data_IF_368406672374
#
_entry.id   IF_368406672374
#
_cell.length_a   1.000
_cell.length_b   1.000
_cell.length_c   1.000
_cell.angle_alpha   90.00
_cell.angle_beta   90.00
_cell.angle_gamma   90.00
#
_symmetry.space_group_name_H-M   'P 1'
#
loop_
_entity.id
_entity.type
_entity.pdbx_description
1 polymer ?
#
# COMPACT_ATOMS: atom_id res chain seq x y z
N UNK A 1 3.49 -18.84 -13.51
CA UNK A 1 2.66 -18.36 -14.84
C UNK A 1 3.40 -16.84 -15.27
N UNK A 2 3.16 -16.40 -16.17
CA UNK A 2 3.40 -14.80 -16.98
C UNK A 2 2.52 -14.11 -16.35
N UNK A 3 2.81 -13.11 -15.76
CA UNK A 3 1.85 -11.69 -15.57
C UNK A 3 0.77 -11.82 -16.64
N UNK A 4 -0.61 -10.99 -16.55
CA UNK A 4 -1.71 -10.95 -17.06
C UNK A 4 -1.62 -9.64 -17.13
N UNK A 5 -1.87 -9.28 -18.59
CA UNK A 5 -2.70 -7.45 -18.97
C UNK A 5 -3.48 -7.19 -18.00
N UNK A 6 -3.52 -5.72 -17.66
CA UNK A 6 -4.67 -6.00 -16.57
C UNK A 6 -4.74 -5.63 -15.24
N UNK A 7 -3.33 -6.71 -14.77
CA UNK A 7 -3.46 -6.67 -13.36
C UNK A 7 -4.75 -7.00 -12.79
N UNK A 8 -4.20 -6.56 -11.58
CA UNK A 8 -3.24 -6.04 -10.78
C UNK A 8 -1.95 -6.88 -9.80
N UNK A 9 -0.96 -6.54 -10.49
CA UNK A 9 0.19 -7.26 -9.67
C UNK A 9 0.57 -6.80 -8.51
N UNK A 10 0.73 -7.33 -7.20
CA UNK A 10 1.61 -6.98 -6.01
C UNK A 10 2.42 -7.32 -5.94
N UNK A 11 3.40 -6.24 -5.92
CA UNK A 11 4.95 -6.96 -5.77
C UNK A 11 5.80 -6.44 -4.24
N UNK A 12 6.22 -7.42 -3.49
CA UNK A 12 6.82 -6.35 -1.90
C UNK A 12 8.38 -6.98 -2.08
N UNK A 13 8.89 -5.73 -2.29
CA UNK A 13 10.74 -6.01 -2.15
C UNK A 13 11.12 -5.59 -0.44
N UNK A 14 12.10 -6.86 -0.22
CA UNK A 14 12.55 -6.47 0.89
C UNK A 14 13.70 -6.71 1.02
N UNK A 15 14.10 -6.18 1.77
CA UNK A 15 15.93 -6.21 1.81
C UNK A 15 16.30 -5.78 3.64
N UNK A 16 17.99 -6.43 4.13
CA UNK A 16 18.40 -5.98 5.31
C UNK A 16 19.61 -5.46 4.77
N UNK A 17 20.00 -3.98 5.57
CA UNK A 17 21.24 -3.15 5.20
C UNK A 17 22.23 -3.32 6.62
N UNK A 18 23.17 -3.54 7.05
CA UNK A 18 23.61 -3.18 8.11
C UNK A 18 22.59 -3.51 9.29
N UNK A 19 21.96 -4.27 9.06
CA UNK A 19 20.98 -4.44 10.27
C UNK A 19 19.33 -4.54 10.19
N UNK A 20 19.32 -2.70 9.50
CA UNK A 20 18.23 -2.27 9.17
C UNK A 20 17.44 -3.11 8.17
N UNK A 21 16.42 -3.43 8.66
CA UNK A 21 15.06 -3.90 7.15
C UNK A 21 14.59 -3.13 6.69
N UNK A 22 14.19 -3.18 5.15
CA UNK A 22 13.24 -2.32 4.59
C UNK A 22 12.30 -3.03 3.53
N UNK A 23 11.21 -2.88 3.66
CA UNK A 23 9.96 -3.32 2.85
C UNK A 23 9.48 -2.48 2.26
N UNK A 24 9.14 -2.60 0.90
CA UNK A 24 8.38 -1.45 -0.30
C UNK A 24 6.81 -2.46 -0.96
N UNK A 25 5.94 -1.98 -0.71
CA UNK A 25 5.04 -2.45 -1.32
C UNK A 25 4.42 -1.81 -2.78
N UNK A 26 4.30 -2.19 -4.03
CA UNK A 26 4.08 -1.50 -5.12
C UNK A 26 3.04 -2.68 -6.17
N UNK A 27 1.81 -2.04 -6.56
CA UNK A 27 1.06 -2.47 -6.98
C UNK A 27 0.75 -1.77 -8.36
N UNK A 28 1.27 -2.62 -9.77
CA UNK A 28 1.15 -2.57 -11.12
C UNK A 28 0.50 -3.01 -12.03
N UNK A 29 -0.21 -2.26 -13.11
CA UNK A 29 -1.14 -3.20 -13.72
C UNK A 29 -0.39 -2.97 -15.41
N UNK A 30 -0.74 -4.25 -15.92
CA UNK A 30 0.33 -4.41 -17.52
C UNK A 30 -0.88 -4.25 -18.91
N UNK A 31 0.33 -2.69 -19.21
CA UNK A 31 -1.25 -2.44 -20.99
C UNK A 31 -2.15 -1.55 -20.55
N UNK A 32 -2.90 -1.84 -19.71
CA UNK A 32 -4.45 -1.08 -19.26
C UNK A 32 -4.03 -0.95 -17.46
N UNK A 33 -5.53 -0.14 -16.64
CA UNK A 33 -5.90 -0.28 -16.10
C UNK A 33 -7.42 -0.07 -15.92
N UNK A 34 -7.76 -1.13 -15.54
CA UNK A 34 -9.23 -1.85 -15.39
C UNK A 34 -9.80 -0.73 -14.60
N UNK A 35 -11.12 -0.20 -15.19
CA UNK A 35 -12.08 1.17 -14.62
C UNK A 35 -12.68 0.62 -13.10
N UNK A 36 -12.56 -0.77 -13.08
CA UNK A 36 -12.84 -0.86 -11.26
C UNK A 36 -12.03 -0.92 -10.27
N UNK A 37 -10.53 -1.13 -11.28
CA UNK A 37 -9.33 -1.21 -9.67
C UNK A 37 -8.86 0.65 -9.64
N UNK A 38 -9.79 1.64 -10.07
CA UNK A 38 -9.59 2.75 -9.87
C UNK A 38 -9.77 3.33 -8.75
N UNK A 39 -10.89 3.33 -8.21
CA UNK A 39 -11.62 3.23 -7.12
C UNK A 39 -11.07 2.72 -5.58
N UNK A 40 -10.78 1.44 -5.69
CA UNK A 40 -10.32 0.54 -4.59
C UNK A 40 -8.35 0.91 -4.52
N UNK A 41 -7.96 1.57 -5.70
CA UNK A 41 -6.81 1.95 -6.01
C UNK A 41 -6.44 3.30 -5.21
N UNK A 42 -7.30 4.43 -5.64
CA UNK A 42 -7.38 5.55 -4.84
C UNK A 42 -7.74 5.52 -3.19
N UNK A 43 -8.95 4.49 -2.71
CA UNK A 43 -8.91 4.04 -1.42
C UNK A 43 -7.72 3.78 -0.57
N UNK A 44 -6.75 3.08 -1.63
CA UNK A 44 -5.65 2.77 -0.34
C UNK A 44 -5.10 3.40 -0.52
N UNK A 45 -4.53 4.85 -1.25
CA UNK A 45 -3.80 6.03 -1.45
C UNK A 45 -3.95 6.74 -0.25
N UNK A 46 -5.06 6.93 -0.24
CA UNK A 46 -5.71 7.92 0.77
C UNK A 46 -5.52 7.43 2.35
N UNK A 47 -6.01 6.27 2.57
CA UNK A 47 -5.64 5.27 3.84
C UNK A 47 -4.05 5.61 4.29
N UNK A 48 -3.37 5.25 3.08
CA UNK A 48 -1.82 5.19 3.17
C UNK A 48 -1.47 7.10 3.94
N UNK A 49 -1.86 7.63 3.07
CA UNK A 49 -1.67 9.14 3.47
C UNK A 49 -1.98 9.40 4.61
N UNK A 50 -3.52 8.70 5.43
CA UNK A 50 -3.99 9.25 6.17
C UNK A 50 -3.51 8.52 7.72
N UNK A 51 -3.03 7.56 7.10
CA UNK A 51 -2.20 6.27 8.29
C UNK A 51 -0.60 6.79 8.33
N UNK A 52 -0.03 7.70 7.87
CA UNK A 52 0.99 8.59 7.91
C UNK A 52 0.91 9.75 8.82
N UNK A 53 -0.20 10.15 7.91
CA UNK A 53 -0.14 11.87 9.07
C UNK A 53 -0.87 11.64 10.56
N UNK A 54 -0.78 10.19 10.73
CA UNK A 54 -1.37 9.66 12.35
C UNK A 54 0.04 9.28 12.85
N UNK A 55 1.05 9.49 12.35
CA UNK A 55 2.38 8.83 12.74
C UNK A 55 3.18 9.52 13.76
N UNK A 56 2.18 10.18 14.84
CA UNK A 56 3.06 11.14 15.95
C UNK A 56 3.73 10.28 16.83
N UNK A 57 4.99 10.89 17.51
CA UNK A 57 5.25 10.55 18.89
C UNK A 57 4.49 10.19 19.59
N UNK A 58 4.06 8.72 20.50
CA UNK A 58 3.27 8.86 21.59
C UNK A 58 1.98 8.69 21.48
N UNK A 59 1.68 8.70 19.90
CA UNK A 59 0.57 8.21 19.48
C UNK A 59 0.66 6.49 19.38
N UNK A 60 -0.52 6.05 19.88
CA UNK A 60 -1.05 4.62 20.21
C UNK A 60 -1.48 3.49 18.74
N UNK A 61 -1.24 3.29 18.44
CA UNK A 61 -1.52 2.56 17.15
C UNK A 61 -3.01 1.94 16.67
N UNK A 62 -3.46 1.28 17.90
CA UNK A 62 -5.08 1.19 17.87
C UNK A 62 -5.69 2.44 17.54
N UNK A 63 -5.77 3.28 17.70
CA UNK A 63 -6.38 4.84 17.10
C UNK A 63 -6.10 5.15 16.15
N UNK A 64 -5.09 4.94 15.32
CA UNK A 64 -4.46 4.62 13.75
C UNK A 64 -5.40 3.94 12.65
N UNK A 65 -5.50 2.63 13.33
CA UNK A 65 -5.93 1.77 12.59
C UNK A 65 -7.61 1.72 12.54
N UNK A 66 -8.25 1.75 13.94
CA UNK A 66 -9.98 2.15 13.17
C UNK A 66 -10.05 3.20 12.97
N UNK A 67 -9.56 4.04 12.29
CA UNK A 67 -10.11 6.20 11.45
C UNK A 67 -9.66 5.01 9.81
N UNK A 68 -8.17 4.37 9.65
CA UNK A 68 -8.23 3.86 8.13
C UNK A 68 -9.41 3.34 7.84
N UNK A 69 -10.28 2.19 8.71
CA UNK A 69 -10.77 1.03 8.36
C UNK A 69 -12.85 1.55 8.41
N UNK A 70 -12.88 3.32 8.42
CA UNK A 70 -14.15 3.46 8.48
C UNK A 70 -13.79 4.60 6.96
#
# INVERSE_FOLDING_TARGET
MPMENGGPHVSIVTAQVDGYGVELERTFFLGYVPEWAAAPFAAMLEARATAFAMALPGRFSRRSIARCER
#
